data_IF_019757774889
#
_entry.id   IF_019757774889
#
_cell.length_a   1.000
_cell.length_b   1.000
_cell.length_c   1.000
_cell.angle_alpha   90.00
_cell.angle_beta   90.00
_cell.angle_gamma   90.00
#
_symmetry.space_group_name_H-M   'P 1'
#
loop_
_entity.id
_entity.type
_entity.pdbx_description
1 polymer ?
#
# COMPACT_ATOMS: atom_id res chain seq x y z
N UNK A 1 0.65 -7.72 54.80
CA UNK A 1 1.40 -8.17 55.89
C UNK A 1 2.14 -9.16 56.18
N UNK A 2 0.99 -10.75 56.00
CA UNK A 2 1.15 -11.51 56.50
C UNK A 2 1.18 -12.56 55.01
N UNK A 3 1.33 -13.72 55.20
CA UNK A 3 1.14 -14.85 53.49
C UNK A 3 0.43 -16.41 54.87
N UNK A 4 -0.39 -17.00 53.77
CA UNK A 4 -0.87 -17.98 54.20
C UNK A 4 -0.09 -19.12 53.90
N UNK A 5 0.41 -19.63 54.37
CA UNK A 5 1.65 -21.24 54.12
C UNK A 5 0.36 -21.85 54.43
N UNK A 6 0.23 -22.60 53.48
CA UNK A 6 -0.66 -24.17 53.68
C UNK A 6 -2.08 -24.05 55.15
N UNK A 7 -2.59 -22.89 55.14
CA UNK A 7 -3.44 -22.91 55.91
C UNK A 7 -3.01 -22.13 57.12
N UNK A 8 -1.78 -21.34 57.37
CA UNK A 8 -1.25 -21.00 58.46
C UNK A 8 -0.64 -19.58 58.50
N UNK A 9 -1.41 -18.48 58.90
CA UNK A 9 -1.24 -17.05 59.18
C UNK A 9 0.10 -16.34 59.17
N UNK A 10 1.45 -16.60 58.70
CA UNK A 10 2.92 -15.96 59.17
C UNK A 10 3.27 -14.19 58.19
N UNK A 11 3.96 -13.86 59.53
CA UNK A 11 4.28 -12.69 58.79
C UNK A 11 5.28 -12.64 57.45
N UNK A 12 4.82 -11.85 56.78
CA UNK A 12 6.29 -11.60 55.75
C UNK A 12 7.01 -11.23 55.55
N UNK A 13 8.09 -11.71 55.52
CA UNK A 13 9.08 -11.41 55.82
C UNK A 13 9.86 -10.48 54.47
N UNK A 14 10.86 -10.08 54.59
CA UNK A 14 11.62 -8.89 53.57
C UNK A 14 11.97 -10.10 52.08
N UNK A 15 12.49 -10.91 53.16
CA UNK A 15 13.28 -11.90 51.90
C UNK A 15 12.25 -12.83 51.14
N UNK A 16 11.21 -12.98 51.59
CA UNK A 16 9.80 -13.62 50.95
C UNK A 16 9.49 -12.76 49.93
N UNK A 17 8.87 -11.29 50.37
CA UNK A 17 8.70 -10.39 49.73
C UNK A 17 9.24 -10.14 48.46
N UNK A 18 10.79 -10.64 48.22
CA UNK A 18 11.32 -10.19 47.29
C UNK A 18 11.59 -11.57 46.50
N UNK A 19 11.20 -12.76 47.08
CA UNK A 19 10.88 -14.21 46.40
C UNK A 19 9.65 -14.29 45.54
N UNK A 20 8.62 -13.12 45.91
CA UNK A 20 7.18 -12.69 45.48
C UNK A 20 7.13 -12.38 44.32
N UNK A 21 8.17 -11.14 44.59
CA UNK A 21 8.67 -9.77 43.87
C UNK A 21 9.43 -10.54 42.23
N UNK A 22 10.51 -11.30 42.54
CA UNK A 22 10.56 -12.38 41.55
C UNK A 22 10.03 -13.06 40.86
N UNK A 23 9.05 -13.90 41.43
CA UNK A 23 8.14 -14.69 40.58
C UNK A 23 7.46 -13.55 39.34
N UNK A 24 6.57 -12.77 40.54
CA UNK A 24 5.56 -12.00 39.54
C UNK A 24 6.76 -11.52 38.08
N UNK A 25 7.82 -10.95 38.23
CA UNK A 25 8.82 -10.55 37.38
C UNK A 25 8.90 -11.89 36.38
N UNK A 26 9.23 -12.94 37.01
CA UNK A 26 9.36 -14.04 36.07
C UNK A 26 7.99 -14.95 35.31
N UNK A 27 6.75 -14.27 35.94
CA UNK A 27 5.29 -14.40 35.19
C UNK A 27 5.71 -13.30 34.12
N UNK A 28 5.96 -12.22 34.64
CA UNK A 28 5.68 -11.27 33.86
C UNK A 28 6.44 -11.37 32.36
N UNK A 29 7.73 -11.50 32.52
CA UNK A 29 8.54 -11.82 31.32
C UNK A 29 8.24 -13.14 30.30
N UNK A 30 7.13 -14.01 30.88
CA UNK A 30 6.92 -14.79 30.04
C UNK A 30 4.70 -14.60 29.51
N UNK A 31 5.07 -13.24 29.34
CA UNK A 31 3.93 -12.23 28.72
C UNK A 31 2.48 -12.68 29.61
N UNK A 32 2.88 -13.29 30.80
CA UNK A 32 1.65 -13.56 31.44
C UNK A 32 1.44 -11.94 32.06
N UNK A 33 0.26 -11.40 32.22
CA UNK A 33 -1.25 -10.65 33.03
C UNK A 33 -1.11 -11.41 33.94
N UNK A 34 -0.08 -10.82 35.52
CA UNK A 34 -0.17 -11.64 36.46
C UNK A 34 -1.29 -10.41 37.60
N UNK A 35 -1.77 -11.57 38.75
CA UNK A 35 -2.82 -10.90 39.22
C UNK A 35 -2.09 -11.36 40.88
N UNK A 36 -2.04 -10.83 42.05
CA UNK A 36 -2.09 -11.39 43.21
C UNK A 36 -3.25 -11.13 44.34
N UNK A 37 -3.77 -12.41 44.45
CA UNK A 37 -4.95 -12.63 46.18
C UNK A 37 -4.18 -12.30 47.47
N UNK A 38 -4.98 -11.47 47.94
CA UNK A 38 -5.38 -11.73 49.26
C UNK A 38 -6.37 -11.35 49.85
N UNK A 39 -6.84 -11.70 51.38
CA UNK A 39 -7.69 -11.71 52.01
C UNK A 39 -7.09 -11.42 53.05
N UNK A 40 -8.68 -10.90 53.76
CA UNK A 40 -8.71 -10.42 55.08
C UNK A 40 -10.07 -10.98 55.54
N UNK A 41 -9.78 -11.08 57.14
CA UNK A 41 -10.78 -12.38 57.92
C UNK A 41 -11.11 -10.89 58.60
N UNK A 42 -12.56 -10.17 58.37
CA UNK A 42 -13.16 -9.36 59.42
C UNK A 42 -14.13 -10.10 59.96
N UNK A 43 -14.49 -9.35 61.37
CA UNK A 43 -14.95 -9.69 62.15
C UNK A 43 -16.91 -8.51 62.08
N UNK A 44 -16.41 -7.67 61.50
CA UNK A 44 -17.70 -6.42 60.88
C UNK A 44 -17.71 -6.35 59.49
N UNK A 45 -18.86 -6.31 59.17
CA UNK A 45 -18.96 -5.80 57.57
C UNK A 45 -17.90 -4.60 57.08
N UNK A 46 -16.86 -4.67 56.39
CA UNK A 46 -15.82 -3.62 56.28
C UNK A 46 -17.34 -2.51 55.35
N UNK A 47 -16.80 -0.79 55.37
CA UNK A 47 -17.19 -0.33 54.65
C UNK A 47 -16.41 -0.28 53.06
N UNK A 48 -16.95 -0.84 52.03
CA UNK A 48 -16.74 -0.62 50.89
C UNK A 48 -16.63 0.62 50.08
N UNK A 49 -17.22 1.45 50.76
CA UNK A 49 -17.28 3.27 50.19
C UNK A 49 -16.14 3.66 50.36
N UNK A 50 -15.06 2.40 51.91
CA UNK A 50 -13.69 3.59 51.99
C UNK A 50 -12.52 2.35 51.39
N UNK A 51 -11.80 3.00 50.15
CA UNK A 51 -10.64 1.87 50.11
C UNK A 51 -9.75 1.24 50.62
N UNK A 52 -9.26 2.55 51.61
CA UNK A 52 -8.14 2.49 52.72
C UNK A 52 -8.62 2.08 53.57
N UNK A 53 -9.54 2.00 54.48
CA UNK A 53 -10.09 0.57 55.22
C UNK A 53 -10.28 -0.56 55.16
N UNK A 54 -10.51 -1.02 53.44
CA UNK A 54 -10.60 -2.10 53.25
C UNK A 54 -8.91 -2.81 52.66
N UNK A 55 -8.32 -2.33 51.64
CA UNK A 55 -7.44 -2.77 51.07
C UNK A 55 -5.85 -2.26 52.03
N UNK A 56 -5.98 -2.74 53.46
CA UNK A 56 -4.85 -3.23 53.95
C UNK A 56 -4.85 -3.83 55.07
N UNK A 57 -3.48 -4.42 55.45
CA UNK A 57 -3.71 -5.56 56.29
C UNK A 57 -3.64 -6.53 55.67
N UNK A 58 -3.70 -7.25 54.47
CA UNK A 58 -4.06 -8.27 53.49
C UNK A 58 -2.99 -9.29 53.92
N UNK A 59 -3.50 -10.75 54.24
CA UNK A 59 -2.98 -11.99 54.16
C UNK A 59 -3.02 -12.49 52.78
N UNK A 60 -1.22 -12.40 52.17
CA UNK A 60 -0.89 -12.90 50.94
C UNK A 60 -1.60 -14.04 50.71
N UNK A 61 -2.49 -15.00 49.37
CA UNK A 61 -2.50 -16.20 49.51
C UNK A 61 -1.45 -16.30 48.18
N UNK A 62 -1.17 -15.60 46.91
CA UNK A 62 -0.71 -16.75 45.78
C UNK A 62 -0.45 -15.35 44.57
N UNK A 63 0.27 -15.66 43.58
CA UNK A 63 0.20 -15.25 42.12
C UNK A 63 -1.03 -16.13 41.37
N UNK A 64 -1.27 -15.40 40.23
CA UNK A 64 -1.93 -16.39 39.12
C UNK A 64 -1.43 -15.69 38.16
N UNK A 65 -1.41 -16.02 36.75
CA UNK A 65 -1.00 -15.76 35.59
C UNK A 65 -2.11 -16.21 34.61
N UNK A 66 -2.78 -14.92 33.89
CA UNK A 66 -3.57 -15.28 32.54
C UNK A 66 -2.44 -14.48 31.72
N UNK A 67 -2.92 -15.34 30.12
CA UNK A 67 -1.87 -14.99 28.85
C UNK A 67 -3.54 -14.46 27.86
N UNK A 68 -3.12 -13.10 27.52
CA UNK A 68 -3.84 -12.67 26.03
C UNK A 68 -3.15 -13.40 24.96
N UNK A 69 -3.57 -14.56 24.13
CA UNK A 69 -2.20 -15.07 23.08
C UNK A 69 -2.14 -13.90 22.04
N UNK A 70 -1.20 -13.57 21.35
CA UNK A 70 -1.08 -12.66 20.29
C UNK A 70 -2.06 -13.92 19.17
N UNK A 71 -2.74 -12.97 18.15
CA UNK A 71 -3.88 -14.18 17.19
C UNK A 71 -2.41 -14.67 16.20
N UNK A 72 -2.62 -15.95 15.72
CA UNK A 72 -1.68 -16.65 15.10
C UNK A 72 -0.72 -16.01 13.50
N UNK A 73 -1.73 -15.25 13.05
CA UNK A 73 -1.54 -15.03 11.60
C UNK A 73 -0.52 -13.10 12.10
N UNK A 74 -0.42 -12.66 13.47
CA UNK A 74 0.06 -11.27 13.73
C UNK A 74 1.49 -11.78 13.03
N UNK A 75 2.09 -13.05 13.92
CA UNK A 75 3.52 -13.04 14.03
C UNK A 75 4.28 -12.69 12.40
N UNK A 76 3.30 -13.79 11.38
CA UNK A 76 3.49 -13.65 10.12
C UNK A 76 3.26 -12.37 9.21
N UNK A 77 2.16 -11.82 9.79
CA UNK A 77 1.92 -10.02 9.03
C UNK A 77 2.93 -9.33 9.74
N UNK A 78 3.86 -9.57 10.93
CA UNK A 78 4.95 -8.52 11.29
C UNK A 78 5.99 -8.66 10.63
N UNK A 79 6.35 -10.25 10.53
CA UNK A 79 7.40 -10.36 9.48
C UNK A 79 7.41 -9.96 7.94
N UNK A 80 6.56 -10.37 7.33
CA UNK A 80 5.78 -9.43 6.21
C UNK A 80 6.48 -7.93 6.16
N UNK A 81 5.75 -7.81 6.92
CA UNK A 81 5.70 -5.81 7.07
C UNK A 81 7.39 -5.32 7.35
N UNK A 82 8.49 -6.04 8.29
CA UNK A 82 9.72 -6.05 8.04
C UNK A 82 10.22 -6.37 6.25
N UNK A 83 10.05 -7.25 6.20
CA UNK A 83 10.60 -7.68 4.90
C UNK A 83 10.15 -6.53 3.70
N UNK A 84 9.11 -6.07 3.75
CA UNK A 84 8.09 -4.81 2.89
C UNK A 84 9.16 -3.55 3.58
N UNK A 85 9.49 -3.78 4.51
CA UNK A 85 10.52 -2.53 4.90
C UNK A 85 9.46 -1.85 5.66
N UNK A 86 8.38 -1.57 6.43
CA UNK A 86 7.59 -1.18 6.93
C UNK A 86 8.08 -1.82 8.73
N UNK A 87 8.13 -0.47 9.46
CA UNK A 87 8.39 -1.07 10.83
C UNK A 87 7.26 -0.86 11.97
N UNK A 88 7.05 -2.24 12.24
CA UNK A 88 5.56 -2.61 13.34
C UNK A 88 6.19 -1.17 14.45
N UNK A 89 5.59 -0.94 14.87
CA UNK A 89 5.64 -0.24 17.05
C UNK A 89 4.38 -1.16 17.31
N UNK A 90 5.04 -1.46 18.89
CA UNK A 90 3.57 -1.82 19.71
C UNK A 90 3.63 -0.47 20.90
N UNK A 91 2.10 -0.13 20.71
CA UNK A 91 1.90 1.21 21.81
C UNK A 91 0.76 0.07 22.63
N UNK A 92 0.57 -0.23 24.16
CA UNK A 92 -0.04 -0.89 24.83
C UNK A 92 0.01 0.02 26.07
N UNK A 93 -1.24 -0.13 26.62
CA UNK A 93 -1.66 -0.03 28.20
C UNK A 93 -0.70 -0.64 29.10
N UNK A 94 -0.34 -2.04 28.74
CA UNK A 94 -0.38 -3.23 29.89
C UNK A 94 1.21 -2.83 29.87
N UNK A 95 1.74 -3.25 31.26
CA UNK A 95 3.08 -3.23 31.77
C UNK A 95 4.13 -3.96 30.93
N UNK A 96 4.96 -2.75 31.29
CA UNK A 96 6.63 -2.64 30.41
C UNK A 96 6.88 -4.25 29.82
N UNK A 97 6.80 -5.11 30.94
CA UNK A 97 7.51 -6.26 31.25
C UNK A 97 6.52 -7.24 30.70
N UNK A 98 5.57 -7.11 30.60
CA UNK A 98 4.54 -7.95 29.40
C UNK A 98 4.23 -7.39 27.82
N UNK A 99 4.74 -6.54 27.62
CA UNK A 99 4.86 -5.63 26.36
C UNK A 99 6.22 -6.38 25.92
N UNK A 100 7.35 -6.23 26.14
CA UNK A 100 8.51 -6.83 25.69
C UNK A 100 8.43 -8.11 25.35
N UNK A 101 7.67 -8.74 26.38
CA UNK A 101 7.65 -10.59 26.36
C UNK A 101 7.16 -10.43 25.12
N UNK A 102 5.70 -10.29 25.11
CA UNK A 102 4.49 -10.37 23.69
C UNK A 102 5.94 -9.70 22.31
N UNK A 103 6.25 -8.57 21.86
CA UNK A 103 7.34 -8.07 21.34
C UNK A 103 8.48 -8.58 21.08
N UNK A 104 8.93 -9.05 21.67
CA UNK A 104 9.80 -10.09 21.26
C UNK A 104 9.51 -11.52 20.76
N UNK A 105 8.38 -11.78 20.78
CA UNK A 105 7.52 -13.20 20.41
C UNK A 105 7.51 -13.08 19.08
N UNK A 106 6.15 -11.89 19.48
CA UNK A 106 5.78 -11.53 17.72
C UNK A 106 7.09 -10.86 17.17
N UNK A 107 8.33 -10.85 17.29
CA UNK A 107 9.37 -10.48 16.17
C UNK A 107 9.31 -8.81 15.86
N UNK A 108 8.32 -8.28 16.72
CA UNK A 108 8.37 -6.14 16.98
C UNK A 108 10.29 -5.91 17.46
N UNK A 109 10.33 -6.36 18.38
CA UNK A 109 11.49 -5.85 19.32
C UNK A 109 12.44 -6.70 19.11
N UNK A 110 13.98 -6.17 18.67
CA UNK A 110 14.74 -6.92 18.86
C UNK A 110 16.06 -6.39 19.94
N UNK A 111 17.23 -7.02 20.36
CA UNK A 111 17.90 -7.07 21.37
C UNK A 111 18.57 -5.42 21.16
N UNK A 112 18.67 -5.00 20.17
CA UNK A 112 18.84 -3.04 19.67
C UNK A 112 17.91 -2.38 19.86
N UNK A 113 16.77 -3.02 20.07
CA UNK A 113 15.48 -1.96 20.46
C UNK A 113 15.27 -1.32 21.46
N UNK A 114 14.89 -0.29 21.93
CA UNK A 114 14.58 -0.09 22.82
C UNK A 114 12.68 0.32 23.27
N UNK A 115 12.68 -0.11 24.59
CA UNK A 115 11.03 0.03 25.47
C UNK A 115 11.36 0.72 26.29
N UNK A 116 10.01 1.88 26.24
CA UNK A 116 9.92 2.76 27.11
C UNK A 116 8.40 3.00 27.83
N UNK A 117 8.54 3.77 28.88
CA UNK A 117 6.73 3.83 29.48
C UNK A 117 6.23 5.38 29.09
N UNK A 118 4.96 5.46 29.50
CA UNK A 118 4.32 6.64 29.50
C UNK A 118 4.89 8.27 30.48
N UNK A 119 5.34 7.62 31.44
CA UNK A 119 6.61 8.20 32.56
C UNK A 119 7.49 8.82 31.77
N UNK A 120 7.99 8.00 30.89
CA UNK A 120 9.29 8.18 30.26
C UNK A 120 9.38 9.10 29.59
N UNK A 121 7.97 8.90 28.57
CA UNK A 121 7.25 9.85 27.53
C UNK A 121 7.18 11.38 28.07
N UNK A 122 6.73 11.33 29.64
CA UNK A 122 6.66 12.55 29.82
C UNK A 122 7.99 13.22 30.41
N UNK A 123 9.01 12.99 30.79
CA UNK A 123 9.95 13.37 30.19
C UNK A 123 11.10 13.61 29.66
N UNK A 124 10.69 12.94 28.25
CA UNK A 124 11.19 13.39 26.72
C UNK A 124 10.36 14.38 26.19
N UNK A 125 11.69 15.70 25.74
CA UNK A 125 11.20 17.06 25.04
C UNK A 125 10.57 16.61 23.56
N UNK A 126 9.55 16.76 22.89
CA UNK A 126 9.33 16.34 21.50
C UNK A 126 10.80 16.43 20.52
N UNK A 127 11.51 16.48 20.71
CA UNK A 127 13.19 17.02 20.13
C UNK A 127 13.67 15.73 20.33
N UNK A 128 13.67 15.19 21.92
CA UNK A 128 14.38 14.47 21.95
C UNK A 128 13.40 12.59 21.80
N UNK A 129 12.35 13.17 22.17
CA UNK A 129 11.25 11.63 20.96
C UNK A 129 11.85 11.89 19.41
N UNK A 130 11.40 13.07 18.96
CA UNK A 130 11.62 12.71 17.19
C UNK A 130 13.23 11.99 17.14
N UNK A 131 14.54 12.25 18.06
CA UNK A 131 15.40 11.50 17.63
C UNK A 131 16.02 9.96 18.31
N UNK A 132 14.16 9.60 19.22
CA UNK A 132 14.85 8.65 19.59
C UNK A 132 13.94 7.52 19.01
N UNK A 133 12.55 7.70 18.28
CA UNK A 133 11.63 7.12 17.85
C UNK A 133 11.62 6.28 16.70
N UNK A 134 12.38 5.83 16.36
CA UNK A 134 13.76 5.01 15.49
C UNK A 134 14.30 4.28 16.08
N UNK A 135 14.63 3.98 17.27
CA UNK A 135 15.16 2.96 18.19
C UNK A 135 14.14 2.26 19.57
N UNK A 136 12.78 2.87 19.44
CA UNK A 136 12.11 2.28 20.16
C UNK A 136 11.29 1.51 19.19
N UNK A 137 10.70 0.51 20.01
CA UNK A 137 9.98 -0.76 19.43
C UNK A 137 8.65 -0.40 20.10
N UNK A 138 9.01 -0.71 21.34
CA UNK A 138 7.58 -0.75 22.63
C UNK A 138 7.44 0.82 23.19
N UNK A 139 5.92 1.10 23.38
CA UNK A 139 5.64 2.29 24.29
C UNK A 139 4.51 1.49 25.40
N UNK A 140 4.61 1.38 26.54
CA UNK A 140 4.11 0.66 27.60
C UNK A 140 3.31 1.88 28.65
N UNK A 141 2.01 1.24 29.00
CA UNK A 141 1.45 2.07 29.85
C UNK A 141 1.43 3.76 29.31
N UNK A 142 1.06 3.86 28.40
CA UNK A 142 0.66 5.01 27.29
C UNK A 142 -0.78 5.43 27.38
N UNK A 143 -0.65 7.25 27.78
CA UNK A 143 -2.17 7.93 27.76
C UNK A 143 -2.49 7.80 26.40
N UNK A 144 -3.74 8.67 26.30
CA UNK A 144 -3.79 8.85 24.69
C UNK A 144 -3.03 9.72 24.10
N UNK A 145 -2.72 10.71 25.07
CA UNK A 145 -2.15 12.25 24.81
C UNK A 145 -0.66 11.45 23.88
N UNK A 146 -0.09 10.57 25.19
CA UNK A 146 1.23 9.69 24.08
C UNK A 146 1.16 9.53 22.66
N UNK A 147 -0.17 8.49 22.80
CA UNK A 147 -0.04 7.62 20.73
C UNK A 147 0.09 9.09 19.80
N UNK A 148 -0.72 10.30 20.25
CA UNK A 148 -0.71 11.49 19.23
C UNK A 148 0.97 12.35 19.06
N UNK A 149 1.39 12.40 20.22
CA UNK A 149 2.63 12.81 20.37
C UNK A 149 3.79 11.42 19.74
N UNK A 150 3.65 10.32 19.36
CA UNK A 150 4.34 9.76 19.10
C UNK A 150 4.16 9.56 17.46
N UNK A 151 2.79 9.10 17.18
CA UNK A 151 2.64 9.97 15.62
C UNK A 151 3.38 11.02 15.23
N UNK A 152 2.89 12.11 15.63
CA UNK A 152 3.60 13.48 15.07
C UNK A 152 5.31 13.18 15.65
N UNK A 153 5.82 12.44 16.47
CA UNK A 153 7.62 12.51 16.17
C UNK A 153 7.85 11.40 14.78
N UNK A 154 6.80 10.76 14.39
CA UNK A 154 7.45 9.77 13.29
C UNK A 154 6.75 10.88 11.90
N UNK A 155 6.11 11.68 11.99
CA UNK A 155 5.70 12.15 11.27
C UNK A 155 6.83 13.20 10.63
N UNK A 156 7.25 14.07 12.17
CA UNK A 156 8.13 14.98 11.74
C UNK A 156 9.82 14.25 11.19
N UNK A 157 9.90 13.18 11.07
CA UNK A 157 11.30 12.35 10.69
C UNK A 157 10.40 11.92 8.74
N UNK A 158 9.48 12.58 8.23
CA UNK A 158 9.18 12.07 7.15
C UNK A 158 8.28 10.55 6.89
N UNK A 159 8.03 10.11 8.16
CA UNK A 159 7.36 8.78 7.42
C UNK A 159 6.19 8.93 7.23
N UNK A 160 5.20 7.97 6.62
CA UNK A 160 3.98 7.84 6.25
C UNK A 160 3.72 7.03 7.63
N UNK A 161 2.73 7.29 8.39
CA UNK A 161 2.24 6.51 10.09
C UNK A 161 1.14 5.80 9.56
N UNK A 162 0.73 4.64 10.17
CA UNK A 162 -0.72 4.12 10.28
C UNK A 162 -0.66 3.78 11.08
N UNK A 163 -1.68 4.31 12.11
CA UNK A 163 -2.30 3.79 13.70
C UNK A 163 -3.11 3.59 13.39
N UNK A 164 -3.18 2.44 14.47
CA UNK A 164 -4.55 0.91 14.97
C UNK A 164 -5.25 1.79 16.37
N UNK A 165 -6.39 1.78 16.34
CA UNK A 165 -7.00 1.89 17.61
C UNK A 165 -8.71 1.47 17.97
N UNK A 166 -9.12 1.34 18.95
CA UNK A 166 -9.99 0.78 19.16
C UNK A 166 -11.32 1.92 20.43
N UNK A 167 -10.50 2.24 21.42
CA UNK A 167 -11.24 2.89 22.26
C UNK A 167 -11.06 4.62 21.88
N UNK A 168 -12.21 5.28 22.17
CA UNK A 168 -12.49 6.61 22.09
C UNK A 168 -11.37 7.36 22.41
N UNK A 169 -10.37 6.78 23.21
CA UNK A 169 -9.02 7.12 23.96
C UNK A 169 -8.07 7.83 22.40
N UNK A 170 -8.59 6.52 21.47
CA UNK A 170 -7.40 6.28 20.53
C UNK A 170 -7.57 7.26 19.05
N UNK A 171 -9.38 7.98 19.07
CA UNK A 171 -9.51 8.73 17.93
C UNK A 171 -8.73 9.96 17.25
N UNK A 172 -8.11 10.86 19.18
CA UNK A 172 -6.86 11.87 18.32
C UNK A 172 -5.81 11.38 17.41
N UNK A 173 -5.52 9.78 18.08
CA UNK A 173 -3.99 9.62 17.64
C UNK A 173 -4.42 8.81 16.08
N UNK A 174 -5.80 8.54 15.78
CA UNK A 174 -6.05 8.08 14.78
C UNK A 174 -6.29 9.31 13.42
N UNK A 175 -6.83 10.26 14.01
CA UNK A 175 -7.09 11.64 13.47
C UNK A 175 -5.80 12.18 12.93
N UNK A 176 -4.62 12.35 14.04
CA UNK A 176 -3.68 12.93 13.20
C UNK A 176 -2.77 11.95 12.32
N UNK A 177 -2.71 10.15 12.53
CA UNK A 177 -1.93 9.50 11.43
C UNK A 177 -2.27 9.81 10.11
N UNK A 178 -1.65 9.62 9.32
CA UNK A 178 -1.80 9.79 8.06
C UNK A 178 -2.90 8.79 7.23
N UNK A 179 -2.99 7.66 7.71
CA UNK A 179 -3.90 6.44 8.23
C UNK A 179 -4.14 6.14 9.24
N UNK A 180 -5.70 6.82 9.73
CA UNK A 180 -6.01 5.59 10.53
C UNK A 180 -6.95 4.77 10.75
N UNK A 181 -6.40 3.58 11.48
CA UNK A 181 -6.75 1.93 11.61
C UNK A 181 -7.76 1.67 12.59
N UNK A 182 -9.05 2.21 12.26
CA UNK A 182 -10.61 1.70 13.80
C UNK A 182 -10.62 -0.21 13.61
N UNK A 183 -10.83 -0.58 14.70
CA UNK A 183 -11.82 -1.94 14.92
C UNK A 183 -13.05 -2.15 14.18
N UNK A 184 -13.34 -3.09 13.95
CA UNK A 184 -14.94 -2.50 13.47
C UNK A 184 -15.29 -3.50 14.30
N UNK A 185 -15.12 -4.83 14.84
CA UNK A 185 -15.93 -5.42 15.81
C UNK A 185 -15.51 -4.57 17.23
N UNK A 186 -14.13 -4.98 18.29
CA UNK A 186 -14.43 -4.20 19.41
C UNK A 186 -14.41 -2.60 19.46
N UNK A 187 -14.39 -2.10 18.17
CA UNK A 187 -14.07 -0.41 18.18
C UNK A 187 -15.41 0.49 18.06
N UNK A 188 -15.07 1.04 19.24
CA UNK A 188 -16.51 2.19 19.68
C UNK A 188 -16.76 3.05 17.38
N UNK A 189 -17.95 3.46 17.66
CA UNK A 189 -18.04 4.39 17.24
C UNK A 189 -17.21 5.71 16.81
N UNK A 190 -16.85 6.35 18.06
CA UNK A 190 -16.04 7.31 17.58
C UNK A 190 -14.52 6.98 16.97
N UNK A 191 -13.85 5.59 17.39
CA UNK A 191 -12.74 5.54 16.86
C UNK A 191 -13.00 4.91 15.04
N UNK A 192 -14.07 4.40 15.04
CA UNK A 192 -14.56 3.93 13.25
C UNK A 192 -14.80 4.78 12.75
N UNK A 193 -15.34 6.25 13.48
CA UNK A 193 -15.62 7.45 12.64
C UNK A 193 -14.45 8.42 12.71
N UNK A 194 -13.08 8.28 13.64
CA UNK A 194 -11.79 9.20 13.54
C UNK A 194 -11.00 8.32 12.61
N UNK A 195 -11.19 6.75 12.07
CA UNK A 195 -10.58 6.11 11.36
C UNK A 195 -10.85 6.52 9.78
N UNK A 196 -10.00 6.38 8.70
CA UNK A 196 -9.66 6.73 7.11
C UNK A 196 -10.15 4.83 6.88
N UNK A 197 -9.74 3.71 7.52
CA UNK A 197 -10.32 2.80 7.51
C UNK A 197 -10.09 1.81 8.44
N UNK A 198 -11.70 1.17 8.16
CA UNK A 198 -12.44 0.38 9.31
C UNK A 198 -11.96 -1.62 8.80
N UNK A 199 -11.05 -1.79 9.71
CA UNK A 199 -10.67 -3.62 10.12
C UNK A 199 -12.22 -4.74 10.53
N UNK A 200 -12.99 -4.86 9.11
CA UNK A 200 -14.40 -5.39 9.71
C UNK A 200 -13.62 -7.09 10.42
N UNK A 201 -12.40 -7.76 10.93
CA UNK A 201 -12.31 -8.51 10.86
C UNK A 201 -11.33 -8.48 12.25
N UNK A 202 -11.13 -7.27 12.76
CA UNK A 202 -10.42 -6.81 14.11
C UNK A 202 -8.36 -7.63 13.57
N UNK A 203 -8.77 -8.15 12.64
CA UNK A 203 -6.91 -8.84 12.14
C UNK A 203 -5.96 -7.57 11.60
N UNK A 204 -4.56 -8.10 12.01
CA UNK A 204 -3.34 -7.24 11.77
C UNK A 204 -3.42 -7.65 10.44
N UNK A 205 -3.18 -8.92 10.20
CA UNK A 205 -3.18 -9.41 9.12
C UNK A 205 -3.69 -8.68 7.70
N UNK A 206 -4.79 -7.82 7.94
CA UNK A 206 -5.80 -7.71 6.76
C UNK A 206 -5.07 -6.07 6.90
N UNK A 207 -4.52 -5.22 7.62
CA UNK A 207 -3.81 -3.97 7.40
C UNK A 207 -2.42 -4.56 6.33
N UNK A 208 -2.01 -5.79 6.57
CA UNK A 208 -0.59 -5.89 5.71
C UNK A 208 -1.24 -6.31 4.37
N UNK A 209 -2.78 -6.93 4.19
CA UNK A 209 -3.00 -6.86 2.84
C UNK A 209 -3.29 -5.77 2.32
N UNK A 210 -4.25 -5.00 3.04
CA UNK A 210 -4.42 -3.72 2.83
C UNK A 210 -2.85 -2.92 2.12
N UNK A 211 -2.10 -2.85 2.84
CA UNK A 211 -0.85 -2.44 2.19
C UNK A 211 -0.29 -2.80 0.69
N UNK A 212 -0.51 -4.18 0.70
CA UNK A 212 -0.07 -4.78 -0.53
C UNK A 212 -0.96 -4.26 -1.71
N UNK A 213 -2.35 -4.04 -1.48
CA UNK A 213 -3.03 -3.80 -2.36
C UNK A 213 -3.30 -2.31 -2.54
N UNK A 214 -3.26 -1.65 -1.79
CA UNK A 214 -2.41 0.00 -2.10
C UNK A 214 -1.22 -0.07 -3.12
N UNK A 215 0.04 -0.56 -2.84
CA UNK A 215 1.69 -0.83 -3.73
C UNK A 215 0.55 -1.26 -5.32
N UNK A 216 0.16 -2.34 -4.99
CA UNK A 216 -0.62 -2.76 -6.25
C UNK A 216 -1.09 -1.61 -7.55
N UNK A 217 -2.29 -0.94 -6.59
CA UNK A 217 -2.74 0.03 -6.94
C UNK A 217 -2.04 1.61 -7.37
N UNK A 218 -1.24 1.46 -6.83
CA UNK A 218 -0.27 2.21 -7.38
C UNK A 218 1.07 2.13 -8.59
N UNK A 219 1.04 0.83 -8.15
CA UNK A 219 2.19 0.24 -9.97
C UNK A 219 1.00 0.65 -11.19
N UNK A 220 0.00 -0.15 -10.60
CA UNK A 220 -0.76 -0.10 -11.85
C UNK A 220 -1.43 1.39 -12.30
N UNK A 221 -1.86 2.40 -11.60
CA UNK A 221 -1.97 3.92 -11.88
C UNK A 221 -0.58 4.59 -12.33
N UNK A 222 1.12 4.14 -12.20
CA UNK A 222 1.95 4.35 -12.39
C UNK A 222 1.80 3.74 -14.23
N UNK A 223 1.39 2.80 -14.12
CA UNK A 223 1.77 1.87 -15.77
C UNK A 223 0.86 2.99 -16.42
N UNK A 224 -0.42 2.42 -15.67
CA UNK A 224 -1.70 3.85 -16.68
C UNK A 224 -1.15 5.18 -17.46
N UNK A 225 -0.67 5.88 -16.19
CA UNK A 225 -0.36 6.95 -16.72
C UNK A 225 1.13 7.09 -17.70
N UNK A 226 2.12 6.60 -17.60
CA UNK A 226 3.14 6.45 -18.23
C UNK A 226 2.37 5.82 -19.96
N UNK A 227 1.69 4.98 -19.97
CA UNK A 227 1.11 4.47 -21.17
C UNK A 227 0.40 5.62 -21.96
N UNK A 228 -0.79 6.68 -21.11
CA UNK A 228 -1.40 7.63 -21.64
C UNK A 228 -1.23 8.72 -22.32
N UNK A 229 0.01 9.25 -21.26
CA UNK A 229 1.03 10.23 -21.49
C UNK A 229 1.79 9.70 -22.81
N UNK A 230 2.25 8.80 -22.86
CA UNK A 230 2.97 8.03 -24.21
C UNK A 230 2.28 8.32 -25.24
N UNK A 231 1.16 7.74 -25.45
CA UNK A 231 0.17 8.28 -26.58
C UNK A 231 -0.06 9.63 -27.21
N UNK A 232 -0.51 9.96 -25.63
CA UNK A 232 -0.49 11.52 -26.09
C UNK A 232 0.51 12.33 -26.47
N UNK A 233 2.08 11.81 -25.93
CA UNK A 233 2.88 12.60 -26.66
C UNK A 233 3.08 11.83 -27.94
N UNK A 234 3.09 11.21 -28.67
CA UNK A 234 2.83 10.74 -29.47
C UNK A 234 2.19 11.45 -30.74
N UNK A 235 0.84 11.75 -30.51
CA UNK A 235 -0.17 12.66 -30.86
C UNK A 235 0.45 14.16 -31.09
N UNK A 236 0.80 14.07 -30.07
CA UNK A 236 1.05 15.83 -30.42
C UNK A 236 2.43 15.81 -31.14
N UNK A 237 3.38 15.36 -31.00
CA UNK A 237 4.70 15.02 -31.97
C UNK A 237 4.03 14.60 -33.54
N UNK A 238 3.24 13.66 -33.63
CA UNK A 238 2.51 13.47 -35.59
C UNK A 238 2.26 15.22 -36.08
N UNK A 239 0.91 15.23 -34.49
CA UNK A 239 0.18 16.56 -35.68
C UNK A 239 1.34 17.77 -35.51
N UNK A 240 2.05 18.03 -34.59
CA UNK A 240 2.92 19.21 -35.03
C UNK A 240 4.04 19.18 -36.20
N UNK A 241 4.37 17.63 -36.38
CA UNK A 241 5.31 17.10 -37.36
C UNK A 241 4.37 17.69 -39.01
N UNK A 242 3.13 17.03 -38.78
CA UNK A 242 2.27 17.04 -39.79
C UNK A 242 2.01 18.94 -40.31
N UNK A 243 1.83 19.36 -39.45
CA UNK A 243 0.96 20.92 -39.69
C UNK A 243 2.54 21.78 -40.20
N UNK A 244 3.48 21.38 -39.73
CA UNK A 244 4.64 21.92 -39.98
C UNK A 244 5.32 21.41 -41.41
N UNK A 245 4.29 20.51 -42.02
CA UNK A 245 5.17 19.94 -43.64
C UNK A 245 4.09 20.66 -44.61
N UNK A 246 2.71 20.79 -44.05
CA UNK A 246 1.45 21.31 -44.30
C UNK A 246 0.87 20.26 -44.92
N UNK A 247 0.69 19.07 -43.98
CA UNK A 247 -0.25 18.18 -44.29
C UNK A 247 -1.47 17.76 -43.53
N UNK A 248 -2.78 17.58 -43.39
CA UNK A 248 -3.47 17.42 -42.95
C UNK A 248 -3.54 15.74 -42.92
N UNK A 249 -3.26 15.41 -41.19
CA UNK A 249 -3.16 13.98 -40.70
C UNK A 249 -4.35 13.74 -40.25
N UNK A 250 -4.38 14.20 -39.60
CA UNK A 250 -5.84 13.51 -38.37
C UNK A 250 -7.06 14.78 -38.38
N UNK A 251 -7.81 14.82 -38.72
CA UNK A 251 -9.29 15.04 -37.90
C UNK A 251 -9.34 15.32 -36.38
N UNK A 252 -9.78 16.34 -35.66
CA UNK A 252 -10.34 16.23 -34.59
C UNK A 252 -10.87 15.18 -33.63
N UNK A 253 -11.86 14.75 -34.89
CA UNK A 253 -12.84 13.20 -34.50
C UNK A 253 -11.79 12.14 -34.42
N UNK A 254 -10.80 11.57 -34.78
CA UNK A 254 -10.26 10.79 -34.89
C UNK A 254 -9.22 10.91 -33.53
N UNK A 255 -8.73 12.17 -32.97
CA UNK A 255 -7.95 12.42 -31.85
C UNK A 255 -8.77 11.74 -31.01
N UNK A 256 -10.13 12.46 -31.02
CA UNK A 256 -10.80 11.92 -29.87
C UNK A 256 -11.55 10.68 -29.41
N UNK A 257 -11.33 9.29 -30.46
CA UNK A 257 -12.05 8.73 -30.38
C UNK A 257 -10.54 7.74 -30.40
N UNK A 258 -9.43 7.84 -30.05
CA UNK A 258 -8.41 7.35 -29.98
C UNK A 258 -8.08 7.23 -28.41
N UNK A 259 -8.53 8.93 -27.85
CA UNK A 259 -8.48 9.16 -26.22
C UNK A 259 -9.61 8.27 -25.87
N UNK A 260 -10.52 8.55 -26.20
CA UNK A 260 -11.72 8.33 -25.23
C UNK A 260 -12.04 6.79 -25.74
N UNK A 261 -11.83 6.60 -26.96
CA UNK A 261 -12.61 4.70 -26.82
C UNK A 261 -11.47 3.92 -27.21
N UNK A 262 -10.14 4.27 -27.74
CA UNK A 262 -9.16 3.11 -28.00
C UNK A 262 -8.18 3.01 -26.68
N UNK A 263 -7.71 3.81 -26.09
CA UNK A 263 -7.11 3.80 -25.12
C UNK A 263 -7.35 3.78 -24.05
N UNK A 264 -9.06 4.21 -23.40
CA UNK A 264 -9.86 3.81 -22.41
C UNK A 264 -9.57 2.38 -21.71
N UNK A 265 -10.11 1.54 -22.68
CA UNK A 265 -9.97 -0.43 -22.66
C UNK A 265 -8.79 -0.65 -22.22
N UNK A 266 -7.41 -0.59 -22.97
CA UNK A 266 -6.30 -0.83 -22.08
C UNK A 266 -5.52 -0.35 -21.10
N UNK A 267 -5.73 1.20 -21.09
CA UNK A 267 -5.30 1.83 -19.75
C UNK A 267 -6.48 1.75 -18.62
N UNK A 268 -7.75 1.26 -18.67
CA UNK A 268 -8.73 0.05 -17.65
C UNK A 268 -8.17 -1.05 -16.98
N UNK A 269 -7.34 -2.01 -18.26
CA UNK A 269 -6.81 -3.05 -18.30
C UNK A 269 -5.75 -3.12 -17.19
N UNK A 270 -4.69 -1.87 -17.73
CA UNK A 270 -3.53 -1.96 -17.00
C UNK A 270 -3.46 -1.07 -15.41
N UNK A 271 -4.66 -0.81 -14.72
CA UNK A 271 -5.40 -0.54 -13.52
C UNK A 271 -5.38 -1.60 -13.29
N UNK A 272 -6.12 -2.52 -13.55
CA UNK A 272 -6.66 -3.80 -13.00
C UNK A 272 -5.66 -4.77 -12.67
N UNK A 273 -4.42 -4.77 -13.27
CA UNK A 273 -3.29 -5.92 -13.25
C UNK A 273 -3.12 -6.46 -12.09
N UNK A 274 -2.42 -7.63 -11.77
CA UNK A 274 -2.21 -8.68 -10.67
C UNK A 274 -1.45 -7.83 -9.90
N UNK A 275 -0.88 -8.06 -8.70
CA UNK A 275 -0.25 -7.41 -7.96
C UNK A 275 1.75 -8.07 -8.71
N UNK A 276 2.34 -7.37 -8.68
CA UNK A 276 4.05 -8.47 -9.18
C UNK A 276 4.69 -9.21 -7.73
N UNK A 277 4.86 -10.43 -8.07
CA UNK A 277 4.99 -11.28 -6.88
C UNK A 277 6.28 -10.79 -5.79
N UNK A 278 7.07 -9.93 -6.11
CA UNK A 278 7.85 -8.97 -5.10
C UNK A 278 7.71 -7.37 -4.74
N UNK A 279 6.16 -7.00 -4.97
CA UNK A 279 6.09 -6.15 -4.02
C UNK A 279 6.12 -6.04 -2.70
N UNK A 280 5.70 -6.96 -1.96
CA UNK A 280 5.78 -7.08 -0.41
C UNK A 280 7.74 -6.92 0.05
N UNK A 281 8.68 -7.07 -1.14
CA UNK A 281 9.84 -7.50 -1.01
C UNK A 281 10.65 -5.87 -1.06
N UNK A 282 9.85 -5.19 -1.95
CA UNK A 282 10.27 -3.44 -1.90
C UNK A 282 10.04 -2.82 -0.43
N UNK A 283 11.32 -1.82 -0.61
CA UNK A 283 10.42 -1.09 0.32
C UNK A 283 10.04 0.32 0.36
N UNK A 284 9.30 0.97 1.22
CA UNK A 284 8.05 1.84 1.17
C UNK A 284 8.93 3.29 0.15
N UNK A 285 8.00 3.33 -0.55
CA UNK A 285 8.31 4.43 -1.66
C UNK A 285 8.22 6.07 -0.96
N UNK A 286 9.51 6.68 -0.98
CA UNK A 286 9.29 8.30 -0.97
C UNK A 286 8.65 8.95 -1.16
N UNK A 287 7.34 9.22 -0.17
CA UNK A 287 6.37 10.21 -0.51
C UNK A 287 6.87 11.65 -1.10
N UNK A 288 8.03 11.80 -1.19
CA UNK A 288 8.40 13.38 -2.28
C UNK A 288 8.78 12.90 -3.58
N UNK A 289 9.12 11.38 -3.82
CA UNK A 289 9.54 11.42 -4.96
C UNK A 289 8.47 11.55 -6.00
N UNK A 290 8.68 11.96 -7.55
CA UNK A 290 7.83 12.49 -8.31
C UNK A 290 6.74 11.21 -8.57
N UNK A 291 5.56 11.27 -8.90
CA UNK A 291 4.81 10.04 -9.96
C UNK A 291 5.65 9.35 -10.97
N UNK A 292 6.19 10.45 -11.89
CA UNK A 292 6.88 10.01 -12.96
C UNK A 292 8.24 10.24 -12.80
N UNK A 293 9.36 9.57 -12.98
CA UNK A 293 10.67 10.28 -12.97
C UNK A 293 11.04 10.26 -14.17
N UNK A 294 12.60 10.68 -14.21
CA UNK A 294 13.05 11.76 -15.32
C UNK A 294 13.20 9.85 -16.32
N UNK A 295 13.58 9.11 -16.09
CA UNK A 295 13.43 7.95 -16.59
C UNK A 295 12.38 7.25 -17.22
N UNK A 296 11.08 7.66 -16.83
CA UNK A 296 9.94 7.05 -17.41
C UNK A 296 9.57 8.60 -18.21
N UNK A 297 9.53 10.13 -18.15
CA UNK A 297 9.99 10.88 -19.08
C UNK A 297 10.64 10.75 -20.23
N UNK A 298 11.84 10.24 -20.28
CA UNK A 298 12.53 9.71 -21.49
C UNK A 298 11.88 8.62 -22.65
N UNK A 299 11.45 7.31 -21.59
CA UNK A 299 10.45 6.64 -22.13
C UNK A 299 9.39 6.55 -23.00
N UNK A 300 8.39 7.73 -22.14
CA UNK A 300 7.36 8.63 -22.71
C UNK A 300 7.51 9.56 -23.94
N UNK A 301 8.65 10.14 -24.26
CA UNK A 301 8.79 11.09 -25.15
C UNK A 301 9.55 9.99 -26.74
N UNK A 302 10.49 8.79 -25.92
CA UNK A 302 10.81 7.86 -27.20
C UNK A 302 9.57 6.98 -27.73
N UNK A 303 8.99 6.71 -27.24
CA UNK A 303 7.90 6.11 -27.24
C UNK A 303 6.67 6.40 -28.32
N UNK A 304 6.29 8.08 -27.86
CA UNK A 304 5.88 8.57 -28.30
C UNK A 304 6.07 8.99 -29.51
N UNK A 305 7.76 9.59 -29.60
CA UNK A 305 8.33 9.88 -30.81
C UNK A 305 8.50 8.63 -32.44
N UNK A 306 8.40 7.28 -31.96
CA UNK A 306 8.34 6.51 -32.80
C UNK A 306 6.66 5.99 -33.38
N UNK A 307 5.65 6.22 -32.25
CA UNK A 307 4.62 6.65 -32.76
C UNK A 307 4.39 7.44 -33.77
N UNK A 308 4.69 8.53 -33.36
CA UNK A 308 4.43 9.71 -34.26
C UNK A 308 5.37 9.41 -36.15
N UNK A 309 6.40 8.72 -35.63
CA UNK A 309 7.24 8.19 -37.20
C UNK A 309 6.51 7.64 -37.60
N UNK A 310 6.33 6.24 -37.39
CA UNK A 310 5.25 5.43 -38.16
C UNK A 310 4.46 5.52 -39.02
N UNK A 311 3.48 6.21 -38.19
CA UNK A 311 1.73 7.50 -38.22
C UNK A 311 2.03 8.67 -39.46
N UNK A 312 3.59 8.91 -39.48
CA UNK A 312 3.79 9.70 -40.56
C UNK A 312 4.17 9.18 -41.54
N UNK A 313 5.11 8.42 -41.30
CA UNK A 313 5.09 7.19 -42.47
C UNK A 313 3.91 6.71 -43.28
N UNK A 314 2.84 5.76 -42.38
CA UNK A 314 1.71 5.26 -43.08
C UNK A 314 1.14 6.15 -43.64
N UNK A 315 1.11 7.40 -43.43
CA UNK A 315 0.20 8.60 -44.03
C UNK A 315 0.91 9.07 -45.59
N UNK A 316 2.10 9.02 -45.67
CA UNK A 316 2.78 9.46 -46.79
C UNK A 316 3.03 8.33 -47.47
N UNK A 317 2.83 6.91 -47.41
CA UNK A 317 2.61 5.78 -47.72
C UNK A 317 1.06 5.42 -48.52
N UNK A 318 0.43 5.89 -47.48
CA UNK A 318 -0.96 6.21 -47.98
C UNK A 318 -1.34 6.79 -49.43
N UNK A 319 -0.33 7.68 -49.67
CA UNK A 319 -0.63 8.86 -50.97
C UNK A 319 -1.09 10.24 -50.09
N UNK A 320 -1.49 10.49 -48.77
CA UNK A 320 -2.15 11.72 -48.56
C UNK A 320 -3.33 11.64 -48.44
N UNK A 321 -4.43 12.04 -48.42
CA UNK A 321 -5.82 12.37 -48.57
C UNK A 321 -6.35 11.61 -47.25
N UNK A 322 -7.87 11.21 -47.94
CA UNK A 322 -8.41 10.49 -47.06
C UNK A 322 -7.83 8.83 -46.50
N UNK A 323 -7.04 8.56 -47.92
CA UNK A 323 -6.52 7.23 -47.53
C UNK A 323 -5.59 7.14 -46.45
N UNK A 324 -4.52 8.26 -46.81
CA UNK A 324 -3.32 8.65 -46.05
C UNK A 324 -4.11 8.81 -44.83
N UNK A 325 -4.78 9.77 -44.40
CA UNK A 325 -5.20 9.57 -42.75
C UNK A 325 -6.23 8.42 -42.42
N UNK A 326 -6.75 7.86 -43.29
CA UNK A 326 -7.20 6.31 -42.67
C UNK A 326 -5.99 5.26 -42.11
N UNK A 327 -4.99 5.32 -42.74
CA UNK A 327 -3.82 4.72 -42.49
C UNK A 327 -2.84 4.83 -41.20
N UNK A 328 -2.76 6.53 -41.26
CA UNK A 328 -2.34 7.20 -39.96
C UNK A 328 -3.08 6.90 -38.87
N UNK A 329 -4.28 7.08 -38.72
CA UNK A 329 -5.49 6.81 -37.85
C UNK A 329 -5.54 5.41 -37.23
N UNK A 330 -5.26 4.06 -38.43
CA UNK A 330 -5.08 2.71 -37.99
C UNK A 330 -3.91 2.53 -37.37
N UNK A 331 -2.81 3.17 -37.96
CA UNK A 331 -1.91 3.19 -37.48
C UNK A 331 -1.21 3.44 -35.94
N UNK A 332 -1.34 4.89 -35.72
CA UNK A 332 -1.25 5.09 -34.58
C UNK A 332 -2.38 4.55 -33.40
N UNK A 333 -3.80 4.29 -33.47
CA UNK A 333 -4.93 3.58 -32.90
C UNK A 333 -4.00 2.00 -32.25
N UNK A 334 -3.81 1.46 -33.16
CA UNK A 334 -3.13 -0.16 -32.97
C UNK A 334 -1.75 -0.18 -32.51
N UNK A 335 -1.14 0.68 -33.19
CA UNK A 335 0.10 0.70 -32.27
C UNK A 335 0.29 1.30 -31.13
N UNK A 336 -0.82 2.06 -30.43
CA UNK A 336 -0.79 2.32 -28.96
C UNK A 336 -1.21 1.11 -28.74
N UNK A 337 -1.99 0.15 -29.12
CA UNK A 337 -2.91 -1.17 -28.37
C UNK A 337 -1.49 -2.35 -27.97
N UNK A 338 -0.21 -2.01 -29.06
CA UNK A 338 0.73 -2.74 -28.71
C UNK A 338 1.69 -1.96 -27.76
N UNK A 339 1.76 -0.40 -27.23
CA UNK A 339 2.39 0.00 -26.52
C UNK A 339 1.70 -0.08 -25.22
N UNK A 340 0.46 0.08 -25.06
CA UNK A 340 -0.22 -1.10 -24.01
C UNK A 340 0.22 -2.07 -23.26
N UNK A 341 0.15 -3.09 -24.25
CA UNK A 341 1.09 -4.51 -23.74
C UNK A 341 2.89 -4.39 -23.76
N UNK A 342 3.59 -2.89 -23.98
CA UNK A 342 4.72 -3.05 -23.81
C UNK A 342 4.62 -2.33 -22.60
N UNK A 343 3.97 -1.76 -22.40
CA UNK A 343 3.83 -0.54 -20.46
C UNK A 343 3.35 -1.55 -19.33
N UNK A 344 2.78 -2.98 -19.77
CA UNK A 344 2.01 -4.12 -18.57
C UNK A 344 3.66 -4.08 -17.80
N UNK A 345 4.42 -4.65 -18.52
CA UNK A 345 6.26 -5.04 -17.72
C UNK A 345 7.28 -4.35 -18.28
N UNK A 346 7.90 -3.65 -17.07
CA UNK A 346 9.03 -2.50 -17.59
C UNK A 346 10.11 -3.61 -17.85
N UNK A 347 10.40 -4.92 -17.05
CA UNK A 347 11.24 -6.07 -17.17
C UNK A 347 10.75 -7.46 -18.06
N UNK A 348 9.97 -7.51 -17.77
CA UNK A 348 9.17 -9.04 -19.08
C UNK A 348 8.77 -8.52 -19.94
N UNK A 349 9.32 -9.88 -20.64
CA UNK A 349 9.05 -9.69 -22.51
C UNK A 349 7.77 -9.90 -22.70
N UNK A 350 6.90 -9.69 -23.55
CA UNK A 350 5.65 -9.52 -24.40
C UNK A 350 5.45 -11.31 -24.58
N UNK A 351 6.70 -11.99 -24.75
CA UNK A 351 6.95 -13.17 -25.46
C UNK A 351 6.48 -14.16 -24.41
N UNK A 352 6.83 -13.58 -22.96
CA UNK A 352 6.54 -14.30 -21.65
C UNK A 352 5.11 -14.24 -21.06
N UNK A 353 4.21 -13.01 -21.39
CA UNK A 353 3.35 -12.72 -20.93
C UNK A 353 2.27 -13.59 -21.54
N UNK A 354 1.59 -14.19 -20.27
CA UNK A 354 0.51 -15.53 -20.71
C UNK A 354 -1.02 -14.22 -20.58
N UNK A 355 -1.23 -14.97 -21.45
CA UNK A 355 -2.93 -14.70 -21.82
C UNK A 355 -3.56 -15.10 -20.38
N UNK A 356 -3.37 -15.96 -19.42
CA UNK A 356 -4.31 -16.30 -18.29
C UNK A 356 -4.18 -15.65 -17.15
N UNK A 357 -2.95 -14.91 -16.86
CA UNK A 357 -2.08 -14.03 -15.90
C UNK A 357 -2.72 -12.65 -16.34
N UNK A 358 -2.73 -12.41 -17.49
CA UNK A 358 -3.48 -10.66 -17.95
C UNK A 358 -4.75 -10.80 -18.20
N UNK A 359 -5.87 -11.20 -17.93
CA UNK A 359 -7.17 -11.53 -18.72
C UNK A 359 -7.64 -9.83 -18.95
N UNK A 360 -7.69 -9.14 -18.23
CA UNK A 360 -7.95 -7.38 -18.27
C UNK A 360 -7.33 -7.05 -19.76
N UNK A 361 -6.01 -7.10 -19.53
CA UNK A 361 -5.23 -6.68 -20.62
C UNK A 361 -5.64 -6.99 -22.02
N UNK A 362 -5.61 -7.89 -22.64
CA UNK A 362 -6.12 -8.55 -23.34
C UNK A 362 -7.25 -8.49 -23.75
N UNK A 363 -8.41 -8.71 -23.06
CA UNK A 363 -9.76 -8.33 -22.73
C UNK A 363 -10.32 -6.76 -23.70
N UNK A 364 -9.06 -6.09 -22.86
CA UNK A 364 -9.17 -4.43 -22.88
C UNK A 364 -8.35 -4.12 -24.91
N UNK A 365 -7.49 -4.69 -25.12
CA UNK A 365 -6.81 -4.90 -26.11
C UNK A 365 -8.03 -5.33 -27.70
N UNK A 366 -8.14 -6.27 -27.39
CA UNK A 366 -9.44 -6.84 -28.02
C UNK A 366 -10.40 -6.16 -28.40
N UNK A 367 -11.13 -5.64 -27.38
CA UNK A 367 -12.09 -4.76 -27.60
C UNK A 367 -11.58 -3.39 -28.11
N UNK A 368 -10.87 -3.02 -27.66
CA UNK A 368 -10.53 -1.25 -28.24
C UNK A 368 -10.24 -1.75 -30.14
N UNK A 369 -9.22 -2.86 -30.31
CA UNK A 369 -9.07 -3.35 -31.66
C UNK A 369 -10.07 -3.88 -32.39
N UNK A 370 -11.34 -4.08 -31.46
CA UNK A 370 -13.01 -4.60 -32.18
C UNK A 370 -13.34 -3.26 -32.76
N UNK A 371 -13.50 -2.11 -31.71
CA UNK A 371 -14.60 -0.95 -31.94
C UNK A 371 -13.45 -0.49 -32.81
N UNK A 372 -12.17 -0.13 -33.01
CA UNK A 372 -11.60 0.39 -33.79
C UNK A 372 -11.84 -0.45 -35.68
N UNK A 373 -11.97 -1.52 -35.76
CA UNK A 373 -12.52 -2.12 -36.92
C UNK A 373 -14.21 -1.60 -37.17
N UNK A 374 -15.02 -2.03 -36.36
CA UNK A 374 -16.50 -1.45 -36.35
C UNK A 374 -16.34 0.49 -36.98
N UNK A 375 -15.50 1.42 -36.47
CA UNK A 375 -15.46 2.20 -37.39
C UNK A 375 -15.47 2.81 -38.79
N UNK A 376 -14.15 1.67 -39.10
CA UNK A 376 -13.89 1.46 -40.77
C UNK A 376 -14.71 0.59 -41.56
N UNK A 377 -15.37 -0.45 -40.77
CA UNK A 377 -16.60 -0.64 -41.90
C UNK A 377 -17.87 -0.64 -41.66
N UNK A 378 -18.51 0.14 -40.45
CA UNK A 378 -19.85 0.49 -40.84
C UNK A 378 -19.72 1.45 -41.51
N UNK A 379 -20.48 1.60 -42.48
CA UNK A 379 -20.13 2.75 -43.31
C UNK A 379 -20.97 4.01 -42.93
N UNK A 380 -22.06 4.10 -41.98
CA UNK A 380 -22.32 5.31 -41.26
C UNK A 380 -21.08 5.84 -40.84
N UNK A 381 -19.85 4.98 -40.13
CA UNK A 381 -18.90 5.77 -38.86
C UNK A 381 -17.93 5.81 -39.61
N UNK A 382 -17.47 5.06 -40.82
CA UNK A 382 -16.60 5.67 -41.58
C UNK A 382 -16.96 6.44 -42.08
N UNK A 383 -17.92 7.21 -43.11
CA UNK A 383 -18.30 8.34 -43.37
C UNK A 383 -18.10 9.80 -42.53
N UNK A 384 -18.89 9.60 -40.97
CA UNK A 384 -19.41 10.39 -39.99
C UNK A 384 -17.52 10.89 -39.71
N UNK A 385 -16.12 9.68 -40.43
CA UNK A 385 -15.34 10.08 -39.35
C UNK A 385 -14.44 10.36 -40.57
N UNK A 386 -14.87 10.54 -42.12
CA UNK A 386 -14.30 10.53 -43.19
C UNK A 386 -12.92 9.94 -43.32
N UNK A 387 -13.26 8.32 -43.39
CA UNK A 387 -12.30 7.23 -43.89
C UNK A 387 -12.67 7.00 -44.90
N UNK A 388 -11.57 6.51 -45.51
CA UNK A 388 -11.77 4.86 -47.44
C UNK A 388 -11.29 4.25 -46.78
N UNK A 389 -12.18 2.98 -47.25
CA UNK A 389 -11.21 1.48 -47.46
C UNK A 389 -10.35 1.64 -48.03
N UNK A 390 -9.56 0.73 -46.92
CA UNK A 390 -8.64 0.03 -47.01
C UNK A 390 -8.32 -1.01 -48.46
N UNK A 391 -6.92 -1.21 -48.93
CA UNK A 391 -7.05 -2.82 -49.91
C UNK A 391 -6.02 -3.09 -49.08
N UNK A 392 -6.21 -4.47 -49.35
CA UNK A 392 -5.17 -5.42 -48.59
C UNK A 392 -3.93 -5.18 -48.17
N UNK A 393 -2.85 -4.85 -49.66
CA UNK A 393 -1.60 -4.17 -49.58
C UNK A 393 -1.21 -2.75 -48.60
N UNK A 394 -2.31 -1.95 -48.38
CA UNK A 394 -2.39 -0.61 -47.39
C UNK A 394 -2.73 -1.49 -45.56
N UNK A 395 -3.71 -2.77 -45.51
CA UNK A 395 -3.17 -3.01 -44.35
C UNK A 395 -2.12 -3.85 -43.99
N UNK A 396 -1.66 -4.47 -45.02
CA UNK A 396 -0.03 -4.72 -44.58
C UNK A 396 1.09 -3.77 -44.45
N UNK A 397 0.79 -2.67 -44.94
CA UNK A 397 1.65 -1.56 -44.38
C UNK A 397 0.82 -0.75 -43.07
N UNK A 398 0.18 -1.12 -43.07
CA UNK A 398 -0.47 -0.81 -41.48
C UNK A 398 -0.07 -1.83 -40.02
N UNK A 399 -0.72 -3.21 -40.76
CA UNK A 399 -0.08 -4.04 -39.80
C UNK A 399 2.01 -4.21 -39.36
N UNK A 400 2.20 -3.85 -40.59
CA UNK A 400 3.88 -3.52 -40.42
C UNK A 400 3.89 -2.58 -39.97
N UNK A 401 4.08 -1.59 -40.08
CA UNK A 401 4.29 -0.43 -38.95
C UNK A 401 3.91 -0.40 -37.41
N UNK A 402 2.94 -1.41 -37.06
CA UNK A 402 2.46 -2.06 -35.68
C UNK A 402 3.19 -2.61 -35.16
N UNK A 403 4.03 -3.88 -36.54
CA UNK A 403 4.80 -4.70 -35.58
C UNK A 403 6.54 -3.88 -34.92
N UNK A 404 6.65 -3.01 -35.96
CA UNK A 404 7.71 -2.15 -35.60
C UNK A 404 7.64 -1.14 -34.89
N UNK A 405 6.63 -0.98 -33.74
CA UNK A 405 6.35 -0.87 -32.69
C UNK A 405 6.67 -1.72 -31.55
N UNK A 406 6.00 -2.93 -31.72
CA UNK A 406 6.33 -3.71 -31.31
C UNK A 406 7.54 -4.33 -31.04
N UNK A 407 7.92 -4.36 -32.12
CA UNK A 407 10.14 -4.98 -31.93
C UNK A 407 10.34 -3.85 -30.85
N UNK A 408 10.22 -2.54 -31.28
CA UNK A 408 10.51 -1.25 -30.53
C UNK A 408 10.54 -1.62 -29.08
N UNK A 409 9.36 -1.90 -28.44
CA UNK A 409 9.10 -2.07 -27.41
C UNK A 409 9.75 -3.34 -26.26
N UNK A 410 10.15 -4.38 -27.42
CA UNK A 410 10.86 -5.65 -27.47
C UNK A 410 12.30 -5.24 -26.81
N UNK A 411 12.99 -4.69 -28.12
CA UNK A 411 13.95 -4.12 -28.04
C UNK A 411 14.93 -3.36 -26.68
N UNK A 412 13.61 -2.32 -26.51
CA UNK A 412 13.92 -1.28 -25.32
C UNK A 412 14.22 -2.08 -23.80
N UNK A 413 12.88 -3.23 -23.82
CA UNK A 413 12.87 -4.15 -22.90
C UNK A 413 14.31 -4.68 -22.92
N UNK A 414 14.39 -5.54 -23.92
CA UNK A 414 16.19 -6.51 -24.34
C UNK A 414 17.37 -5.58 -23.86
N UNK A 415 17.00 -4.24 -24.07
CA UNK A 415 18.42 -3.27 -23.38
C UNK A 415 18.15 -3.15 -21.79
N UNK A 416 17.08 -2.66 -21.30
CA UNK A 416 16.80 -2.53 -19.96
C UNK A 416 16.81 -3.99 -19.30
N UNK A 417 17.18 -5.44 -19.21
CA UNK A 417 17.20 -6.19 -19.00
C UNK A 417 19.02 -6.47 -18.83
N UNK A 418 20.06 -5.91 -19.71
CA UNK A 418 20.99 -6.20 -19.56
C UNK A 418 21.76 -4.86 -18.64
#
# INVERSE_FOLDING_TARGET
THENQGGTVVPLSDERRNEIAAANEAMGSRALRVLAFGYKDTSEKPDFANPEAVENDLVFCGLTGMIDPARPDAKEAIATCKIAGIKPVMITGDHKVTAVAIAQELGIMTNDSRAVTGADLDQMSDAELEHEVENIAVYARVAPEHKSRIVNAWQRKGRIVAMTGDGVNDAPALKTADIGVGMGITGTDVSKQAADMVLTDDNFATIVSAVKEGRRIFANIHKTVRFLLSSNVGEVIAILTSTIIGWRLLAPVHILWINLVTDTFPALALGAEPAEPDIMERKPRDSNAPLLGVQDWVRIVFVGAVEALVTLFAFRLGGGGQVGTTMAFLTLSLSQLFAAIGFQSDRHSVVHLRLKEHPWLWRGVLASAALQLVVVFVPFLRELFDLAILTGGQWLIVLGMCLIMLLFIELQKSIARR
#
